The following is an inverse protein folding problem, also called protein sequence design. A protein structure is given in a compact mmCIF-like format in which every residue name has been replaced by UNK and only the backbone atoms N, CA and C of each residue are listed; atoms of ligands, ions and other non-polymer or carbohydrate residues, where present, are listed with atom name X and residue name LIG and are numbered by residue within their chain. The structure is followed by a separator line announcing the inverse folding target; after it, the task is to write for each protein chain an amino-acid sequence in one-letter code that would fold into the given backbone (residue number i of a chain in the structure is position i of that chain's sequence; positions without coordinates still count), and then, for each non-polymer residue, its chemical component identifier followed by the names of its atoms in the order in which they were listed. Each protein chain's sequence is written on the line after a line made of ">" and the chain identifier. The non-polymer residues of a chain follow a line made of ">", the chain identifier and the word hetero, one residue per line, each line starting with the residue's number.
data_IF_971315740922
#
_entry.id   IF_971315740922
#
_cell.length_a   1.000
_cell.length_b   1.000
_cell.length_c   1.000
_cell.angle_alpha   90.00
_cell.angle_beta   90.00
_cell.angle_gamma   90.00
#
_symmetry.space_group_name_H-M   'P 1'
#
loop_
_entity.id
_entity.type
_entity.pdbx_description
1 polymer ?
#
# COMPACT_ATOMS: atom_id res chain seq x y z
N UNK A 1 24.24 34.09 -29.71
CA UNK A 1 22.81 33.35 -29.42
C UNK A 1 23.06 32.24 -29.05
N UNK A 2 22.60 31.89 -28.06
CA UNK A 2 22.59 30.47 -27.39
C UNK A 2 21.49 30.04 -26.85
N UNK A 3 20.31 29.43 -27.13
CA UNK A 3 19.16 29.26 -26.78
C UNK A 3 19.14 27.88 -26.05
N UNK A 4 19.18 27.70 -24.62
CA UNK A 4 19.24 27.06 -23.49
C UNK A 4 17.68 26.31 -23.88
N UNK A 5 17.72 25.09 -24.40
CA UNK A 5 16.35 24.59 -23.97
C UNK A 5 15.69 24.03 -22.65
N UNK A 6 15.28 24.39 -21.87
CA UNK A 6 14.80 23.97 -20.14
C UNK A 6 14.13 22.64 -20.91
N UNK A 7 14.81 21.73 -20.90
CA UNK A 7 13.87 20.09 -20.80
C UNK A 7 13.16 20.14 -19.53
N UNK A 8 11.84 20.94 -19.77
CA UNK A 8 11.05 20.50 -18.33
C UNK A 8 10.74 19.05 -18.13
N UNK A 9 11.40 18.75 -17.35
CA UNK A 9 11.35 17.16 -16.60
C UNK A 9 10.01 17.12 -16.04
N UNK A 10 8.78 16.61 -17.31
CA UNK A 10 7.56 15.55 -17.06
C UNK A 10 8.01 14.70 -16.39
N UNK A 11 7.88 14.86 -14.84
CA UNK A 11 7.70 13.71 -13.98
C UNK A 11 6.80 13.43 -14.63
N UNK A 12 6.87 11.73 -15.01
CA UNK A 12 5.06 11.05 -15.55
C UNK A 12 4.40 11.01 -14.07
N UNK A 13 3.33 11.64 -14.26
CA UNK A 13 2.32 11.71 -13.47
C UNK A 13 2.16 10.48 -13.34
N UNK A 14 2.16 9.92 -11.77
CA UNK A 14 2.18 8.53 -11.30
C UNK A 14 0.83 7.55 -11.79
N UNK A 15 0.49 6.73 -12.32
CA UNK A 15 -0.82 6.55 -13.09
C UNK A 15 -1.53 5.93 -11.86
N UNK A 16 -2.56 6.37 -11.60
CA UNK A 16 -3.67 6.25 -10.33
C UNK A 16 -3.79 4.97 -10.34
N UNK A 17 -3.35 4.33 -8.94
CA UNK A 17 -3.56 2.96 -8.61
C UNK A 17 -4.89 2.48 -8.96
N UNK A 18 -5.68 1.29 -9.71
CA UNK A 18 -6.85 0.45 -9.35
C UNK A 18 -7.87 0.80 -8.32
N UNK A 19 -7.25 0.83 -6.91
CA UNK A 19 -7.25 1.19 -5.68
C UNK A 19 -8.11 2.87 -5.48
N UNK A 20 -7.29 3.58 -5.80
CA UNK A 20 -7.25 5.03 -6.18
C UNK A 20 -8.69 5.61 -7.34
N UNK A 21 -8.63 4.83 -8.53
CA UNK A 21 -9.64 4.93 -9.18
C UNK A 21 -10.83 4.02 -8.80
N UNK A 22 -11.19 3.47 -8.46
CA UNK A 22 -12.17 2.65 -7.42
C UNK A 22 -12.56 3.53 -6.21
N UNK A 23 -11.79 4.11 -5.57
CA UNK A 23 -12.23 4.52 -4.20
C UNK A 23 -12.63 5.86 -4.64
N UNK A 24 -12.14 6.69 -5.49
CA UNK A 24 -12.52 7.95 -6.10
C UNK A 24 -14.03 7.94 -6.73
N UNK A 25 -14.38 6.52 -7.93
CA UNK A 25 -15.56 6.76 -8.37
C UNK A 25 -16.33 6.34 -6.99
N UNK A 26 -16.19 5.77 -5.77
CA UNK A 26 -17.32 5.37 -4.64
C UNK A 26 -17.64 5.94 -3.50
N UNK A 27 -16.31 6.92 -3.08
CA UNK A 27 -16.35 8.20 -2.17
C UNK A 27 -16.95 9.01 -2.63
N UNK A 28 -17.80 9.47 -3.25
CA UNK A 28 -18.47 10.35 -3.86
C UNK A 28 -19.33 11.32 -2.99
N UNK A 29 -19.76 11.48 -1.93
CA UNK A 29 -20.29 12.43 -1.08
C UNK A 29 -19.47 12.80 0.24
N UNK A 30 -19.85 14.08 0.34
CA UNK A 30 -18.66 14.29 1.95
C UNK A 30 -20.17 14.00 3.37
N UNK A 31 -21.03 13.29 2.98
CA UNK A 31 -22.01 12.83 3.97
C UNK A 31 -21.88 11.27 4.66
N UNK A 32 -20.46 10.99 3.59
CA UNK A 32 -20.46 9.04 4.18
C UNK A 32 -20.04 9.43 5.40
N UNK A 33 -20.25 8.25 6.24
CA UNK A 33 -19.58 8.09 7.56
C UNK A 33 -17.91 7.53 7.33
N UNK A 34 -17.56 7.79 8.08
CA UNK A 34 -15.99 6.78 8.26
C UNK A 34 -15.96 5.29 7.93
N UNK A 35 -17.06 4.53 8.15
CA UNK A 35 -17.63 3.12 8.55
C UNK A 35 -18.04 3.11 7.13
N UNK A 36 -18.60 3.65 6.37
CA UNK A 36 -19.05 4.01 5.06
C UNK A 36 -17.85 3.89 3.86
N UNK A 37 -16.96 4.79 4.31
CA UNK A 37 -15.73 5.25 3.56
C UNK A 37 -14.52 3.90 3.09
N UNK A 38 -14.68 3.12 4.71
CA UNK A 38 -13.40 2.23 5.04
C UNK A 38 -14.04 0.67 4.51
N UNK A 39 -15.26 0.56 4.51
CA UNK A 39 -16.12 -0.87 3.52
C UNK A 39 -15.99 -0.37 2.17
N UNK A 40 -15.81 0.51 1.66
CA UNK A 40 -15.96 0.98 0.06
C UNK A 40 -13.97 0.71 -0.06
N UNK A 41 -13.25 1.05 0.51
CA UNK A 41 -11.99 1.18 0.62
C UNK A 41 -11.97 -0.55 0.48
N UNK A 42 -12.27 -0.84 1.48
CA UNK A 42 -12.23 -2.94 1.71
C UNK A 42 -12.03 -3.27 0.27
N UNK A 43 -13.63 -3.25 0.06
CA UNK A 43 -14.21 -3.40 -1.40
C UNK A 43 -13.59 -3.59 -2.42
N UNK A 44 -12.57 -2.27 -2.68
CA UNK A 44 -12.06 -1.70 -3.93
C UNK A 44 -10.45 -2.50 -3.88
N UNK A 45 -9.91 -2.59 -2.96
CA UNK A 45 -8.87 -3.39 -2.47
C UNK A 45 -9.12 -4.60 -3.19
N UNK A 46 -10.34 -5.81 -2.29
CA UNK A 46 -10.66 -6.61 -2.63
C UNK A 46 -10.32 -7.05 -4.01
N UNK A 47 -11.29 -6.25 -4.92
CA UNK A 47 -11.54 -6.13 -6.28
C UNK A 47 -10.06 -6.04 -7.04
N UNK A 48 -9.06 -4.92 -6.79
CA UNK A 48 -8.17 -4.61 -7.47
C UNK A 48 -7.52 -5.77 -7.18
N UNK A 49 -6.85 -6.77 -6.08
CA UNK A 49 -6.25 -8.30 -5.81
C UNK A 49 -6.89 -8.98 -6.41
N UNK A 50 -8.00 -9.13 -6.74
CA UNK A 50 -8.85 -10.62 -7.36
C UNK A 50 -8.29 -10.73 -9.19
N UNK A 51 -8.05 -9.36 -9.37
CA UNK A 51 -7.38 -9.14 -10.77
C UNK A 51 -5.95 -10.13 -10.98
N UNK A 52 -4.90 -9.02 -9.81
CA UNK A 52 -3.74 -9.22 -9.76
C UNK A 52 -3.76 -10.90 -8.99
N UNK A 53 -4.30 -11.80 -8.75
CA UNK A 53 -4.75 -13.09 -8.32
C UNK A 53 -4.94 -13.91 -9.46
N UNK A 54 -5.62 -13.64 -10.56
CA UNK A 54 -5.66 -14.21 -11.60
C UNK A 54 -4.88 -14.05 -12.58
N UNK A 55 -3.88 -12.95 -12.64
CA UNK A 55 -2.71 -13.05 -13.79
C UNK A 55 -1.84 -14.00 -12.38
N UNK A 56 -1.51 -14.15 -11.63
CA UNK A 56 -0.46 -15.27 -10.71
C UNK A 56 -1.09 -16.71 -11.41
N UNK A 57 -2.46 -16.68 -10.96
CA UNK A 57 -2.65 -18.37 -11.32
C UNK A 57 -3.06 -18.56 -13.36
N UNK A 58 -2.53 -17.58 -14.00
CA UNK A 58 -2.43 -17.77 -15.78
C UNK A 58 -0.87 -17.24 -15.83
N UNK A 59 -0.34 -17.30 -14.79
CA UNK A 59 1.12 -17.15 -14.61
C UNK A 59 1.87 -18.62 -13.88
N UNK A 60 1.08 -19.65 -13.79
CA UNK A 60 1.36 -20.77 -12.46
C UNK A 60 2.15 -20.20 -10.68
N UNK A 61 2.04 -19.07 -10.50
CA UNK A 61 2.64 -18.54 -9.24
C UNK A 61 1.75 -18.67 -8.21
N UNK A 62 0.23 -18.95 -8.62
CA UNK A 62 -0.78 -18.53 -8.01
C UNK A 62 -0.69 -19.77 -6.17
N UNK A 63 -0.11 -20.71 -6.61
CA UNK A 63 0.07 -21.45 -5.59
C UNK A 63 0.66 -20.85 -4.76
N UNK A 64 2.15 -21.22 -5.39
CA UNK A 64 3.22 -21.04 -4.36
C UNK A 64 3.29 -19.34 -3.58
N UNK A 65 2.72 -18.95 -3.89
CA UNK A 65 2.20 -17.05 -3.35
C UNK A 65 1.39 -17.78 -2.02
N UNK A 66 -0.29 -18.35 -2.32
CA UNK A 66 -0.71 -19.27 -1.90
C UNK A 66 0.14 -19.68 -0.60
N UNK A 67 0.96 -20.57 -0.39
CA UNK A 67 1.53 -21.44 0.74
C UNK A 67 2.54 -20.62 1.16
N UNK A 68 3.04 -19.48 0.46
CA UNK A 68 4.46 -18.29 1.36
C UNK A 68 3.87 -17.88 2.45
N UNK A 69 4.58 -17.98 3.73
CA UNK A 69 4.51 -17.00 4.57
C UNK A 69 5.26 -16.01 4.43
N UNK A 70 5.08 -14.48 4.41
CA UNK A 70 5.58 -13.50 4.14
C UNK A 70 6.87 -13.08 5.55
N UNK A 71 8.36 -13.39 4.73
CA UNK A 71 8.76 -12.77 5.66
C UNK A 71 9.88 -11.58 5.32
N UNK A 72 10.68 -10.89 6.32
CA UNK A 72 10.58 -9.57 6.28
C UNK A 72 11.47 -9.11 5.11
N UNK A 73 11.27 -8.25 4.53
CA UNK A 73 12.88 -7.79 3.49
C UNK A 73 13.63 -7.62 3.83
N UNK A 74 15.08 -7.62 3.42
CA UNK A 74 16.39 -6.91 4.24
C UNK A 74 16.64 -5.49 4.26
N UNK A 75 17.44 -5.02 5.07
CA UNK A 75 17.24 -3.32 4.87
C UNK A 75 17.62 -2.40 3.80
N UNK A 76 18.20 -3.25 2.86
CA UNK A 76 18.42 -2.53 1.34
C UNK A 76 17.16 -2.55 0.64
N UNK A 77 16.42 -3.55 0.34
CA UNK A 77 15.61 -3.92 0.07
C UNK A 77 14.29 -2.98 0.40
N UNK A 78 13.97 -2.71 1.96
CA UNK A 78 13.59 -2.05 2.80
C UNK A 78 13.28 -0.31 2.32
N UNK A 79 14.64 -0.26 2.05
CA UNK A 79 14.97 1.45 1.54
C UNK A 79 14.90 1.41 -0.02
N UNK A 80 15.18 0.35 -0.72
CA UNK A 80 14.55 0.43 -2.12
C UNK A 80 12.97 0.79 -2.76
N UNK A 81 12.05 -0.30 -1.68
CA UNK A 81 10.97 0.41 -1.66
C UNK A 81 10.29 1.68 -1.24
N UNK A 82 10.56 2.04 0.39
CA UNK A 82 10.93 3.53 0.74
C UNK A 82 11.23 4.30 -0.21
N UNK A 83 11.68 4.40 -1.19
CA UNK A 83 12.56 5.42 -1.87
C UNK A 83 11.60 5.54 -3.35
N UNK A 84 11.06 4.05 -4.14
CA UNK A 84 10.54 4.20 -5.12
C UNK A 84 8.70 4.04 -4.61
N UNK A 85 8.50 4.40 -3.38
CA UNK A 85 6.93 4.31 -3.28
C UNK A 85 6.74 6.03 -2.43
N UNK A 86 6.12 6.54 -2.93
CA UNK A 86 5.23 7.79 -2.54
C UNK A 86 4.78 7.46 -0.92
N UNK A 87 4.58 8.92 0.53
CA UNK A 87 3.82 8.55 1.31
C UNK A 87 2.88 8.03 1.61
N UNK A 88 2.25 7.23 2.46
CA UNK A 88 1.53 6.83 3.06
C UNK A 88 0.58 8.09 3.13
N UNK A 89 -1.08 7.42 3.52
CA UNK A 89 -1.86 8.49 3.80
C UNK A 89 -2.70 7.87 4.81
N UNK A 90 -3.35 8.19 6.01
CA UNK A 90 -4.21 8.23 6.87
C UNK A 90 -5.50 8.95 6.72
N UNK A 91 -6.39 8.58 6.37
CA UNK A 91 -8.40 9.15 6.28
C UNK A 91 -8.92 7.99 6.64
N UNK A 92 -10.26 8.54 7.60
CA UNK A 92 -11.13 7.75 7.88
C UNK A 92 -10.95 6.56 8.04
N UNK A 93 -9.93 6.67 9.41
CA UNK A 93 -9.19 5.69 10.47
C UNK A 93 -9.20 4.11 9.38
N UNK A 94 -8.41 4.47 8.31
CA UNK A 94 -7.70 3.96 7.76
C UNK A 94 -6.44 4.50 6.76
N UNK A 95 -5.14 3.48 7.03
CA UNK A 95 -4.26 3.47 6.85
C UNK A 95 -4.08 2.88 4.80
N UNK A 96 -3.44 3.50 4.07
CA UNK A 96 -3.20 3.62 2.66
C UNK A 96 -2.27 4.10 2.44
N UNK A 97 -1.37 2.78 1.43
CA UNK A 97 -0.22 2.91 0.79
C UNK A 97 -0.04 2.60 -0.78
N UNK A 98 0.08 3.51 -1.19
CA UNK A 98 0.45 2.77 -2.35
C UNK A 98 2.31 2.72 -2.81
N UNK A 99 2.45 1.29 -2.64
CA UNK A 99 3.76 0.84 -2.64
C UNK A 99 3.93 0.07 -4.03
N UNK A 100 5.29 0.62 -4.11
CA UNK A 100 5.87 0.28 -5.75
C UNK A 100 7.01 -1.11 -5.75
N UNK A 101 7.06 -2.13 -5.82
CA UNK A 101 7.56 -3.18 -5.67
C UNK A 101 8.89 -3.29 -6.71
N UNK A 102 9.83 -2.80 -6.64
CA UNK A 102 11.09 -2.92 -7.54
C UNK A 102 12.22 -4.22 -7.35
N UNK A 103 11.47 -4.93 -6.74
CA UNK A 103 12.41 -6.42 -6.25
C UNK A 103 11.84 -7.26 -7.06
N UNK A 104 12.56 -8.26 -7.98
CA UNK A 104 12.33 -8.83 -9.19
C UNK A 104 11.68 -10.42 -9.12
N UNK A 105 12.12 -10.79 -8.29
CA UNK A 105 11.92 -12.04 -7.15
C UNK A 105 11.08 -12.20 -6.18
N UNK A 106 10.36 -11.26 -5.63
CA UNK A 106 9.42 -11.36 -4.64
C UNK A 106 8.37 -10.43 -4.63
N UNK A 107 7.42 -11.09 -4.15
CA UNK A 107 6.01 -10.35 -4.26
C UNK A 107 5.66 -9.43 -2.87
N UNK A 108 5.20 -8.27 -2.50
CA UNK A 108 5.32 -7.94 -1.49
C UNK A 108 3.66 -8.35 -1.14
N UNK A 109 3.34 -8.95 0.10
CA UNK A 109 2.37 -9.07 0.88
C UNK A 109 1.34 -8.26 2.32
N UNK A 110 2.61 -8.01 3.08
CA UNK A 110 2.51 -7.12 4.15
C UNK A 110 3.32 -5.85 4.63
N UNK A 111 2.72 -4.91 4.80
CA UNK A 111 3.39 -3.69 6.24
C UNK A 111 2.97 -4.06 6.90
N UNK A 112 4.08 -4.18 8.15
CA UNK A 112 4.12 -3.69 9.87
C UNK A 112 4.24 -1.83 9.43
N UNK A 113 2.91 -1.36 10.35
CA UNK A 113 2.94 -0.29 10.72
C UNK A 113 3.06 -0.19 12.02
N UNK A 114 3.67 0.78 12.83
CA UNK A 114 3.79 1.14 14.03
C UNK A 114 3.11 2.58 13.87
N UNK A 115 2.16 2.92 15.31
CA UNK A 115 2.02 4.01 15.64
C UNK A 115 2.10 4.26 17.10
N UNK A 116 2.19 5.51 17.56
CA UNK A 116 2.42 5.83 18.89
C UNK A 116 1.12 6.24 19.36
N UNK A 117 0.65 5.65 20.63
CA UNK A 117 -0.70 6.11 21.01
C UNK A 117 -0.92 7.35 21.53
N UNK A 118 -1.15 7.95 22.68
CA UNK A 118 -1.36 9.35 23.64
C UNK A 118 -0.11 8.61 24.81
N UNK A 119 -0.16 7.41 25.46
CA UNK A 119 0.12 7.34 26.24
C UNK A 119 1.47 6.84 25.73
N UNK A 120 2.50 7.04 24.64
CA UNK A 120 3.59 6.68 24.06
C UNK A 120 4.36 5.53 24.21
N UNK A 121 2.78 4.44 24.22
CA UNK A 121 3.02 3.08 23.70
C UNK A 121 2.66 2.99 22.12
N UNK A 122 3.13 1.76 21.91
CA UNK A 122 3.53 1.17 20.11
C UNK A 122 2.50 0.37 19.99
N UNK A 123 1.43 0.67 19.02
CA UNK A 123 0.26 -0.08 18.45
C UNK A 123 1.17 -0.26 17.13
N UNK A 124 1.24 -2.23 16.75
CA UNK A 124 1.39 -2.67 15.71
C UNK A 124 0.16 -3.09 15.10
N UNK A 125 0.14 -2.64 13.61
CA UNK A 125 -0.69 -2.88 12.78
C UNK A 125 0.16 -3.44 11.23
N UNK A 126 -0.50 -4.15 10.83
CA UNK A 126 -0.57 -5.16 9.53
C UNK A 126 -1.16 -4.60 8.14
N UNK A 127 -0.85 -4.19 7.03
CA UNK A 127 -1.71 -3.45 5.84
C UNK A 127 -1.62 -4.51 5.03
N UNK A 128 -2.54 -4.57 4.03
CA UNK A 128 -2.02 -6.01 3.50
C UNK A 128 -2.66 -5.31 1.89
N UNK A 129 -2.04 -6.69 1.34
CA UNK A 129 -2.10 -6.10 -0.25
C UNK A 129 -1.62 -7.28 -0.83
N UNK A 130 -1.51 -7.44 -2.32
CA UNK A 130 -0.61 -8.23 -3.17
C UNK A 130 0.03 -6.95 -4.50
N UNK A 131 1.43 -6.94 -3.89
CA UNK A 131 2.05 -5.81 -4.94
C UNK A 131 3.45 -7.25 -5.77
N UNK A 132 2.78 -6.82 -7.26
CA UNK A 132 3.85 -7.72 -8.06
C UNK A 132 5.31 -7.05 -7.87
N UNK A 133 6.30 -8.10 -8.84
CA UNK A 133 7.39 -7.17 -9.22
C UNK A 133 7.07 -6.16 -10.03
N UNK A 134 7.68 -4.71 -10.01
CA UNK A 134 7.55 -3.95 -11.02
C UNK A 134 5.81 -3.09 -11.14
N UNK A 135 5.41 -3.77 -10.55
CA UNK A 135 4.31 -2.92 -9.74
C UNK A 135 4.13 -1.92 -9.01
N UNK A 136 2.54 -1.62 -9.15
CA UNK A 136 2.22 -0.38 -8.07
C UNK A 136 0.44 -0.84 -7.85
N UNK A 137 0.72 -0.88 -6.45
CA UNK A 137 -0.15 -1.82 -5.45
C UNK A 137 -1.22 -0.43 -4.27
N UNK A 138 -1.97 -0.62 -3.79
CA UNK A 138 -2.10 0.00 -2.71
C UNK A 138 -2.53 -0.88 -1.31
N UNK A 139 -1.37 -1.08 -0.64
CA UNK A 139 -1.69 -1.90 0.64
C UNK A 139 -2.65 -1.04 1.68
N UNK A 140 -3.61 -1.45 2.11
CA UNK A 140 -4.79 -1.39 3.30
C UNK A 140 -4.53 -1.65 5.06
N UNK A 141 -4.97 -0.93 5.35
CA UNK A 141 -5.31 -1.25 6.94
C UNK A 141 -6.34 -0.39 7.41
N UNK A 142 -7.66 -1.27 7.51
CA UNK A 142 -8.78 -0.64 8.02
C UNK A 142 -8.65 -0.61 9.46
N UNK A 143 -8.42 -0.45 10.27
CA UNK A 143 -8.08 -0.80 11.71
C UNK A 143 -7.06 0.42 12.15
N UNK A 144 -7.12 1.30 11.58
CA UNK A 144 -5.54 2.22 12.12
C UNK A 144 -6.63 3.93 12.85
N UNK A 145 -7.45 2.87 14.04
CA UNK A 145 -7.72 4.12 15.31
C UNK A 145 -8.06 3.05 16.43
N UNK A 146 -8.38 3.41 17.59
CA UNK A 146 -8.66 2.16 18.65
C UNK A 146 -9.55 3.68 19.54
N UNK A 147 -10.48 4.15 18.76
CA UNK A 147 -11.31 4.62 19.52
C UNK A 147 -10.86 6.01 19.81
N UNK A 148 -11.87 6.50 19.87
CA UNK A 148 -12.01 8.28 20.51
C UNK A 148 -11.53 8.45 22.09
N UNK A 149 -10.28 9.01 22.60
CA UNK A 149 -9.73 9.78 21.68
C UNK A 149 -7.63 9.08 21.94
N UNK A 150 -7.72 8.35 20.78
CA UNK A 150 -6.39 8.07 20.55
C UNK A 150 -5.70 8.71 19.42
N UNK A 151 -5.18 10.27 19.34
CA UNK A 151 -4.82 10.74 18.05
C UNK A 151 -3.38 9.88 18.24
N UNK A 152 -3.23 9.44 17.20
CA UNK A 152 -1.86 8.83 16.86
C UNK A 152 -0.42 10.11 16.10
N UNK A 153 0.80 10.26 17.10
CA UNK A 153 1.34 11.91 17.05
C UNK A 153 2.59 11.22 15.44
N UNK A 154 2.69 9.99 15.67
CA UNK A 154 3.78 9.39 14.71
C UNK A 154 3.41 8.16 13.93
N UNK A 155 3.38 7.45 12.78
CA UNK A 155 3.24 6.54 12.16
C UNK A 155 4.54 6.85 11.49
N UNK A 156 4.85 5.43 11.21
CA UNK A 156 6.16 4.42 10.56
C UNK A 156 5.71 3.45 10.03
N UNK A 157 6.46 2.80 8.96
CA UNK A 157 6.65 1.76 8.39
C UNK A 157 7.54 1.02 8.65
N UNK A 158 7.48 0.15 9.70
CA UNK A 158 8.88 -0.55 10.62
C UNK A 158 9.06 -1.73 9.76
N UNK A 159 8.54 -2.88 9.06
CA UNK A 159 8.81 -3.63 8.51
C UNK A 159 8.02 -3.80 7.32
N UNK A 160 8.61 -4.61 5.83
CA UNK A 160 7.74 -4.90 4.74
C UNK A 160 7.96 -6.37 4.86
N UNK A 161 6.91 -7.23 4.19
CA UNK A 161 6.61 -8.66 4.27
C UNK A 161 6.72 -8.86 2.70
N UNK A 162 7.89 -9.85 2.47
CA UNK A 162 7.30 -10.16 1.38
C UNK A 162 7.70 -11.95 0.86
N UNK A 163 7.20 -12.34 -0.36
CA UNK A 163 7.63 -13.91 -0.37
C UNK A 163 8.04 -13.76 -1.91
N UNK A 164 8.96 -14.99 -1.56
CA UNK A 164 9.92 -14.99 -2.99
C UNK A 164 8.98 -15.75 -3.88
N UNK A 165 9.09 -15.51 -5.27
CA UNK A 165 8.68 -16.27 -6.35
C UNK A 165 9.06 -17.33 -7.52
N UNK A 166 10.86 -16.70 -7.23
CA UNK A 166 11.79 -17.69 -8.17
C UNK A 166 12.00 -19.29 -7.54
#
# INVERSE_FOLDING_TARGET
>A
MALAAVIAASRPAQAETCFRQCVSAQVTSSDMTDDQIRYRMRGCRDTCEAAQRETLAANGTASRIAQCRPEPVSREEFRAIRGASPSYVVQSNAFTWDVRNPLPGKVIREVEIVAQTMDLRDTVMIATGLVMPGDSQTVLATGFFDGYPNARYATRVSAIYACPIE
#
